data_IF_893142178985
#
_entry.id   IF_893142178985
#
_cell.length_a   1.000
_cell.length_b   1.000
_cell.length_c   1.000
_cell.angle_alpha   90.00
_cell.angle_beta   90.00
_cell.angle_gamma   90.00
#
_symmetry.space_group_name_H-M   'P 1'
#
loop_
_entity.id
_entity.type
_entity.pdbx_description
1 polymer ?
#
# COMPACT_ATOMS: atom_id res chain seq x y z
N UNK A 1 10.69 -9.17 -22.15
CA UNK A 1 10.87 -8.99 -20.81
C UNK A 1 11.81 -9.84 -20.10
N UNK A 2 13.13 -9.24 -20.79
CA UNK A 2 14.13 -10.07 -20.08
C UNK A 2 14.24 -9.57 -18.35
N UNK A 3 14.60 -10.75 -17.78
CA UNK A 3 14.87 -10.78 -16.57
C UNK A 3 16.09 -10.95 -16.25
N UNK A 4 16.63 -9.75 -15.86
CA UNK A 4 18.21 -9.71 -15.87
C UNK A 4 18.84 -10.54 -14.37
N UNK A 5 19.44 -11.67 -14.43
CA UNK A 5 20.16 -12.29 -13.28
C UNK A 5 20.91 -12.16 -13.14
N UNK A 6 20.93 -11.44 -12.12
CA UNK A 6 22.52 -10.80 -11.18
C UNK A 6 22.73 -12.23 -10.55
N UNK A 7 23.89 -12.89 -11.02
CA UNK A 7 24.49 -13.94 -10.26
C UNK A 7 25.25 -14.42 -9.16
N UNK A 8 25.20 -12.75 -8.33
CA UNK A 8 25.79 -12.74 -7.44
C UNK A 8 25.35 -12.27 -5.88
N UNK A 9 24.12 -13.21 -5.42
CA UNK A 9 23.51 -13.04 -4.19
C UNK A 9 23.15 -14.03 -4.00
N UNK A 10 24.05 -14.80 -2.71
CA UNK A 10 23.83 -15.92 -1.97
C UNK A 10 22.04 -16.08 -1.91
N UNK A 11 22.04 -17.68 -2.03
CA UNK A 11 21.16 -18.84 -1.66
C UNK A 11 20.01 -18.56 -0.80
N UNK A 12 19.87 -17.45 0.26
CA UNK A 12 18.70 -17.10 1.19
C UNK A 12 18.03 -15.37 0.94
N UNK A 13 16.65 -15.68 0.66
CA UNK A 13 15.95 -14.80 1.25
C UNK A 13 15.88 -13.29 -0.23
N UNK A 14 15.86 -14.03 -1.66
CA UNK A 14 15.72 -13.00 -2.66
C UNK A 14 14.23 -12.38 -2.62
N UNK A 15 14.17 -11.09 -2.19
CA UNK A 15 12.95 -10.81 -2.78
C UNK A 15 12.91 -9.90 -4.26
N UNK A 16 11.97 -10.15 -5.54
CA UNK A 16 12.32 -9.88 -6.47
C UNK A 16 11.69 -8.14 -6.86
N UNK A 17 12.62 -7.94 -7.34
CA UNK A 17 12.02 -6.01 -8.06
C UNK A 17 11.16 -6.45 -8.92
N UNK A 18 9.97 -5.61 -9.32
CA UNK A 18 9.37 -5.50 -10.12
C UNK A 18 10.24 -4.24 -11.36
N UNK A 19 11.11 -4.34 -12.18
CA UNK A 19 11.57 -3.05 -12.65
C UNK A 19 11.00 -2.82 -13.86
N UNK A 20 10.97 -1.70 -14.05
CA UNK A 20 9.94 -0.84 -15.82
C UNK A 20 9.16 -1.48 -16.12
N UNK A 21 7.55 -0.84 -15.24
CA UNK A 21 6.64 -0.76 -16.21
C UNK A 21 6.54 0.70 -15.92
N UNK A 22 6.50 1.60 -17.68
CA UNK A 22 6.49 3.05 -17.84
C UNK A 22 5.55 2.60 -18.80
N UNK A 23 4.25 3.73 -18.33
CA UNK A 23 3.13 4.26 -18.76
C UNK A 23 3.40 6.05 -18.62
N UNK A 24 3.13 6.02 -20.52
CA UNK A 24 2.91 7.68 -20.70
C UNK A 24 1.89 8.60 -20.01
N UNK A 25 2.37 9.64 -19.05
CA UNK A 25 1.06 10.37 -18.61
C UNK A 25 0.26 10.79 -18.27
N UNK A 26 0.97 12.32 -19.12
CA UNK A 26 0.05 13.56 -19.39
C UNK A 26 -1.31 13.34 -19.84
N UNK A 27 -1.73 12.77 -20.89
CA UNK A 27 -3.24 13.14 -21.57
C UNK A 27 -3.94 11.83 -20.00
N UNK A 28 -3.49 11.14 -19.57
CA UNK A 28 -4.11 10.08 -19.26
C UNK A 28 -3.92 10.80 -17.40
N UNK A 29 -3.78 11.26 -17.19
CA UNK A 29 -3.90 12.35 -15.55
C UNK A 29 -4.89 13.71 -16.36
N UNK A 30 -5.18 14.35 -17.08
CA UNK A 30 -6.30 15.19 -17.11
C UNK A 30 -7.70 14.07 -17.53
N UNK A 31 -7.48 12.68 -18.09
CA UNK A 31 -8.50 12.27 -18.29
C UNK A 31 -8.97 11.30 -17.04
N UNK A 32 -7.94 10.83 -16.75
CA UNK A 32 -8.53 10.17 -14.96
C UNK A 32 -8.38 11.33 -13.90
N UNK A 33 -8.53 13.14 -13.87
CA UNK A 33 -9.21 13.66 -12.88
C UNK A 33 -10.43 13.87 -13.05
N UNK A 34 -11.03 13.85 -14.32
CA UNK A 34 -12.22 14.15 -15.12
C UNK A 34 -13.02 12.89 -14.91
N UNK A 35 -12.71 11.45 -15.20
CA UNK A 35 -13.20 10.21 -14.83
C UNK A 35 -13.85 10.03 -13.10
N UNK A 36 -12.36 10.58 -12.09
CA UNK A 36 -12.41 11.09 -10.69
C UNK A 36 -13.37 11.41 -10.31
N UNK A 37 -13.91 12.85 -10.81
CA UNK A 37 -14.87 13.45 -10.29
C UNK A 37 -15.99 12.78 -10.77
N UNK A 38 -16.61 12.07 -11.85
CA UNK A 38 -17.71 11.51 -12.39
C UNK A 38 -18.16 10.11 -11.37
N UNK A 39 -17.05 9.81 -11.02
CA UNK A 39 -17.48 8.26 -10.34
C UNK A 39 -17.82 8.91 -8.66
N UNK A 40 -16.49 9.46 -7.93
CA UNK A 40 -16.61 10.19 -7.08
C UNK A 40 -18.04 10.79 -6.38
N UNK A 41 -18.38 11.36 -7.59
CA UNK A 41 -20.11 12.06 -7.07
C UNK A 41 -21.18 10.77 -6.95
N UNK A 42 -20.80 9.44 -6.94
CA UNK A 42 -21.47 8.38 -6.78
C UNK A 42 -21.09 7.36 -6.00
N UNK A 43 -19.98 8.01 -5.28
CA UNK A 43 -19.56 6.93 -4.04
C UNK A 43 -19.81 7.72 -2.78
N UNK A 44 -19.88 6.29 -1.32
CA UNK A 44 -20.04 7.31 0.00
C UNK A 44 -18.40 8.38 -0.26
N UNK A 45 -19.51 9.14 1.08
CA UNK A 45 -18.08 10.97 0.82
C UNK A 45 -16.46 9.96 1.77
N UNK A 46 -15.65 9.73 1.38
CA UNK A 46 -14.74 8.99 1.85
C UNK A 46 -13.67 10.26 1.99
N UNK A 47 -12.64 10.00 3.33
CA UNK A 47 -12.35 9.13 3.95
C UNK A 47 -13.47 8.33 4.94
N UNK A 48 -13.05 6.94 4.79
CA UNK A 48 -13.81 6.16 5.91
C UNK A 48 -13.29 5.45 7.12
N UNK A 49 -13.14 5.74 8.36
CA UNK A 49 -12.23 4.58 8.88
C UNK A 49 -13.01 3.63 10.30
N UNK A 50 -12.31 2.61 10.45
CA UNK A 50 -12.92 1.46 11.64
C UNK A 50 -14.42 1.04 11.00
N UNK A 51 -15.77 1.12 11.87
CA UNK A 51 -16.53 0.49 11.55
C UNK A 51 -17.49 1.43 10.47
N UNK A 52 -17.59 2.22 10.02
CA UNK A 52 -18.00 2.80 8.95
C UNK A 52 -17.64 2.29 7.67
N UNK A 53 -16.16 2.40 7.61
CA UNK A 53 -15.50 1.54 6.61
C UNK A 53 -16.12 -0.03 6.56
N UNK A 54 -16.08 -0.59 7.38
CA UNK A 54 -16.33 -1.68 7.35
C UNK A 54 -17.87 -2.31 7.39
N UNK A 55 -18.82 -1.25 7.43
CA UNK A 55 -20.19 -0.86 6.80
C UNK A 55 -20.69 -1.11 5.46
N UNK A 56 -19.55 -0.46 4.60
CA UNK A 56 -19.93 0.46 2.92
C UNK A 56 -18.80 -1.17 2.76
N UNK A 57 -17.43 -1.34 3.09
CA UNK A 57 -16.94 -2.41 2.83
C UNK A 57 -17.11 -3.64 3.37
N UNK A 58 -17.98 -4.14 3.77
CA UNK A 58 -17.76 -5.55 4.75
C UNK A 58 -17.36 -6.19 4.44
N UNK A 59 -16.58 -6.81 2.75
CA UNK A 59 -15.80 -7.66 2.75
C UNK A 59 -13.83 -7.57 3.55
N UNK A 60 -13.92 -6.17 3.71
CA UNK A 60 -12.54 -5.99 4.43
C UNK A 60 -12.48 -6.61 6.24
N UNK A 61 -13.68 -7.10 6.23
CA UNK A 61 -13.67 -7.79 7.49
C UNK A 61 -12.65 -9.15 7.87
N UNK A 62 -12.41 -9.87 6.26
CA UNK A 62 -11.86 -11.19 5.63
C UNK A 62 -10.23 -10.58 6.21
N UNK A 63 -9.97 -9.55 6.05
CA UNK A 63 -8.69 -8.88 6.80
C UNK A 63 -8.36 -9.42 8.25
N UNK A 64 -9.59 -8.71 8.90
CA UNK A 64 -9.67 -8.95 10.28
C UNK A 64 -9.57 -10.20 10.70
N UNK A 65 -10.16 -10.69 10.14
CA UNK A 65 -10.46 -12.41 10.55
C UNK A 65 -8.92 -13.29 10.12
N UNK A 66 -7.79 -12.78 9.72
CA UNK A 66 -6.62 -13.01 9.18
C UNK A 66 -5.17 -12.29 9.91
N UNK A 67 -5.88 -11.47 11.15
CA UNK A 67 -4.67 -10.63 11.10
C UNK A 67 -3.56 -10.76 11.87
N UNK A 68 -3.94 -11.78 12.69
CA UNK A 68 -2.63 -12.42 13.17
C UNK A 68 -1.88 -13.27 12.24
N UNK A 69 -2.17 -13.91 11.51
CA UNK A 69 -1.84 -14.24 10.75
C UNK A 69 -0.71 -13.77 9.75
N UNK A 70 -1.68 -11.85 9.09
CA UNK A 70 -0.81 -11.16 7.92
C UNK A 70 0.04 -10.48 9.30
N UNK A 71 0.02 -10.41 10.43
CA UNK A 71 0.91 -9.95 11.25
C UNK A 71 1.97 -10.36 11.69
N UNK A 72 2.07 -12.48 11.17
CA UNK A 72 3.29 -13.02 11.54
C UNK A 72 3.94 -12.83 10.26
N UNK A 73 3.12 -12.85 9.37
CA UNK A 73 4.19 -12.75 7.88
C UNK A 73 4.94 -11.44 7.49
N UNK A 74 4.15 -10.21 8.42
CA UNK A 74 4.96 -8.94 8.38
C UNK A 74 5.73 -8.76 9.36
N UNK A 75 5.67 -9.80 10.61
CA UNK A 75 7.45 -9.90 11.47
C UNK A 75 7.76 -10.77 10.95
N UNK A 76 7.69 -11.78 9.95
CA UNK A 76 8.93 -12.33 9.15
C UNK A 76 9.28 -11.70 7.70
N UNK A 77 8.86 -10.41 7.48
CA UNK A 77 9.47 -9.90 6.39
C UNK A 77 10.73 -8.80 7.28
N UNK A 78 10.26 -8.30 8.44
CA UNK A 78 10.74 -7.31 9.51
C UNK A 78 12.02 -7.68 9.46
N UNK A 79 12.17 -8.95 10.16
CA UNK A 79 13.50 -9.55 10.43
C UNK A 79 13.96 -10.20 9.35
N UNK A 80 14.36 -9.93 8.17
CA UNK A 80 14.54 -9.57 6.95
C UNK A 80 14.85 -8.36 5.87
N UNK A 81 14.60 -7.49 6.64
CA UNK A 81 14.04 -6.18 6.26
C UNK A 81 14.77 -5.03 5.14
N UNK A 82 15.95 -5.72 5.63
CA UNK A 82 17.28 -5.22 4.15
C UNK A 82 17.13 -5.49 3.31
N UNK A 83 16.49 -6.69 2.99
CA UNK A 83 15.99 -7.10 1.58
C UNK A 83 15.13 -6.97 1.00
N UNK A 84 14.31 -5.66 1.77
CA UNK A 84 12.80 -5.25 1.50
C UNK A 84 13.60 -3.73 0.45
N UNK A 85 13.03 -3.58 -0.51
CA UNK A 85 13.50 -2.43 -1.45
C UNK A 85 12.83 -1.14 -0.60
N UNK A 86 13.59 0.10 -1.01
CA UNK A 86 12.85 1.32 -0.69
C UNK A 86 11.51 1.65 -1.77
N UNK A 87 10.68 2.40 -1.78
CA UNK A 87 9.64 2.49 -2.90
C UNK A 87 10.62 3.05 -4.20
N UNK A 88 11.44 4.04 -3.83
CA UNK A 88 12.11 4.60 -4.88
C UNK A 88 12.92 3.68 -5.74
N UNK A 89 13.12 2.19 -5.31
CA UNK A 89 13.76 1.56 -5.84
C UNK A 89 13.03 0.43 -6.95
N UNK A 90 11.53 0.17 -6.65
CA UNK A 90 10.52 -0.22 -7.19
C UNK A 90 9.68 0.94 -7.78
N UNK A 91 9.57 1.96 -7.74
CA UNK A 91 8.44 3.11 -8.53
C UNK A 91 9.41 4.47 -8.46
N UNK A 92 10.35 4.53 -9.17
CA UNK A 92 11.66 5.54 -9.51
C UNK A 92 10.70 6.94 -9.23
N UNK A 93 9.42 7.44 -9.31
CA UNK A 93 8.72 8.61 -9.77
C UNK A 93 8.07 8.84 -8.74
N UNK A 94 7.90 8.15 -7.46
CA UNK A 94 8.19 8.60 -6.34
C UNK A 94 8.58 8.34 -5.25
N UNK A 95 9.11 9.96 -5.32
CA UNK A 95 10.24 10.38 -4.37
C UNK A 95 9.86 11.36 -3.24
N UNK A 96 8.70 10.90 -2.81
CA UNK A 96 8.00 11.42 -1.15
C UNK A 96 8.36 11.49 -0.35
N UNK A 97 9.79 10.46 -0.35
CA UNK A 97 10.95 10.07 1.18
C UNK A 97 11.77 10.33 0.64
N UNK A 98 12.90 10.97 1.25
CA UNK A 98 14.28 10.15 1.10
C UNK A 98 14.96 9.15 1.66
N UNK A 99 15.84 8.56 0.61
CA UNK A 99 16.37 7.47 1.01
C UNK A 99 15.62 6.23 1.10
N UNK A 100 15.98 5.58 2.35
CA UNK A 100 15.04 3.97 2.34
C UNK A 100 14.49 4.30 3.36
N UNK A 101 13.66 5.09 3.80
CA UNK A 101 12.74 5.37 5.31
C UNK A 101 11.53 4.59 4.74
N UNK A 102 10.73 4.79 3.51
CA UNK A 102 9.86 3.83 2.87
C UNK A 102 10.11 2.79 2.08
N UNK A 103 9.72 1.58 2.82
CA UNK A 103 9.96 0.57 1.85
C UNK A 103 8.70 -0.70 1.77
N UNK A 104 8.91 -1.03 0.16
CA UNK A 104 7.74 -1.60 0.16
C UNK A 104 7.73 -3.27 -0.60
N UNK A 105 6.81 -4.18 0.01
CA UNK A 105 7.11 -5.67 -0.22
C UNK A 105 5.75 -5.54 -1.15
N UNK A 106 5.79 -5.93 -2.70
CA UNK A 106 4.93 -5.66 -3.35
C UNK A 106 4.02 -7.56 -3.72
N UNK A 107 2.72 -7.42 -3.31
CA UNK A 107 2.36 -9.13 -3.26
C UNK A 107 1.36 -8.99 -4.60
N UNK A 108 1.05 -7.50 -4.94
CA UNK A 108 0.03 -8.02 -6.20
C UNK A 108 0.41 -6.64 -6.86
N UNK A 109 0.41 -6.51 -8.34
CA UNK A 109 0.52 -5.15 -9.02
C UNK A 109 -0.18 -5.42 -10.15
N UNK A 110 -1.06 -4.16 -10.76
CA UNK A 110 -2.00 -4.57 -11.98
C UNK A 110 -2.99 -5.38 -12.10
N UNK A 111 -3.23 -6.50 -11.41
CA UNK A 111 -4.05 -7.39 -11.25
C UNK A 111 -3.01 -8.79 -11.02
N UNK A 112 -1.29 -8.82 -11.26
CA UNK A 112 -0.80 -9.78 -11.54
C UNK A 112 -0.50 -10.38 -9.98
N UNK A 113 0.06 -11.18 -9.70
CA UNK A 113 0.68 -11.34 -8.15
C UNK A 113 2.36 -11.84 -8.31
N UNK A 114 2.90 -11.01 -7.85
CA UNK A 114 4.63 -11.15 -7.66
C UNK A 114 4.98 -12.62 -7.00
N UNK A 115 4.77 -14.01 -6.81
CA UNK A 115 4.64 -15.04 -6.88
C UNK A 115 5.86 -15.52 -5.96
N UNK A 116 7.14 -14.64 -6.16
CA UNK A 116 8.23 -14.71 -5.43
C UNK A 116 8.34 -14.53 -3.84
N UNK A 117 7.11 -13.12 -4.23
CA UNK A 117 6.75 -12.32 -2.99
C UNK A 117 6.03 -13.08 -2.01
N UNK A 118 5.14 -13.31 -2.41
CA UNK A 118 3.59 -14.45 -2.23
C UNK A 118 4.25 -15.78 -1.71
N UNK A 119 4.66 -16.12 -1.65
CA UNK A 119 5.57 -17.31 -1.81
C UNK A 119 6.04 -17.48 -0.25
N UNK A 120 6.52 -16.77 0.31
CA UNK A 120 7.34 -15.97 1.80
C UNK A 120 5.94 -15.67 2.40
N UNK A 121 4.92 -15.23 1.77
CA UNK A 121 3.79 -14.38 3.05
C UNK A 121 2.57 -14.81 2.37
N UNK A 122 2.46 -16.42 2.69
CA UNK A 122 0.90 -17.66 1.69
C UNK A 122 -0.52 -16.34 2.80
N UNK A 123 -0.14 -16.47 3.94
CA UNK A 123 -1.23 -16.26 4.80
C UNK A 123 -2.43 -14.92 4.50
N UNK A 124 -1.23 -13.68 4.12
CA UNK A 124 -1.31 -12.61 3.83
C UNK A 124 -2.26 -12.73 2.43
N UNK A 125 -1.44 -13.49 1.55
CA UNK A 125 -1.81 -13.05 0.15
C UNK A 125 -3.06 -13.89 -0.02
N UNK A 126 -3.24 -14.97 0.41
CA UNK A 126 -4.79 -15.63 0.35
C UNK A 126 -5.71 -15.13 1.21
N UNK A 127 -5.54 -14.15 2.11
CA UNK A 127 -6.05 -13.45 2.82
C UNK A 127 -6.88 -12.18 2.04
N UNK A 128 -5.58 -11.23 0.91
CA UNK A 128 -5.94 -10.69 -0.45
C UNK A 128 -6.89 -11.10 -0.99
N UNK A 129 -6.74 -12.34 -1.57
CA UNK A 129 -7.54 -12.78 -2.72
C UNK A 129 -8.86 -13.30 -2.16
N UNK A 130 -9.47 -13.38 -0.86
CA UNK A 130 -10.65 -13.19 -0.78
C UNK A 130 -11.33 -11.79 -0.41
N UNK A 131 -10.64 -10.53 -1.05
CA UNK A 131 -11.22 -9.39 -1.30
C UNK A 131 -11.43 -9.19 -3.30
N UNK A 132 -12.65 -8.59 -3.40
CA UNK A 132 -12.66 -8.98 -4.85
C UNK A 132 -11.89 -7.67 -5.06
N UNK A 133 -11.83 -7.59 -6.57
CA UNK A 133 -11.25 -6.27 -7.47
C UNK A 133 -9.94 -5.67 -6.62
N UNK A 134 -9.45 -6.26 -6.22
CA UNK A 134 -7.68 -6.03 -5.39
C UNK A 134 -6.77 -5.79 -6.87
N UNK A 135 -6.54 -4.62 -7.07
CA UNK A 135 -5.40 -4.68 -7.81
C UNK A 135 -3.77 -4.23 -7.70
N UNK A 136 -3.99 -3.74 -7.05
CA UNK A 136 -2.15 -4.12 -5.96
C UNK A 136 -2.95 -3.72 -4.74
N UNK A 137 -1.59 -4.56 -4.15
CA UNK A 137 -1.36 -4.94 -2.78
C UNK A 137 -0.23 -5.17 -2.79
N UNK A 138 0.42 -4.73 -1.70
CA UNK A 138 1.64 -4.68 -0.85
C UNK A 138 1.65 -4.29 0.69
N UNK A 139 2.76 -4.99 1.44
CA UNK A 139 3.05 -4.10 2.16
C UNK A 139 3.93 -3.20 2.38
N UNK A 140 3.27 -1.94 3.60
CA UNK A 140 3.75 -0.30 3.16
C UNK A 140 4.46 -0.19 4.83
N UNK A 141 5.83 -0.01 4.61
CA UNK A 141 6.70 -0.26 5.67
C UNK A 141 7.52 1.24 5.96
N UNK A 142 6.76 1.97 6.82
CA UNK A 142 7.72 3.23 7.08
C UNK A 142 7.93 3.43 8.49
N UNK A 143 9.53 3.93 8.36
CA UNK A 143 10.73 4.02 9.22
C UNK A 143 9.67 5.29 10.54
N UNK A 144 10.13 5.08 11.47
CA UNK A 144 9.64 5.94 12.49
C UNK A 144 10.82 7.28 12.36
N UNK A 145 9.50 8.42 12.68
CA UNK A 145 10.31 10.08 12.05
C UNK A 145 10.51 10.22 11.07
N UNK A 146 9.97 9.46 10.05
CA UNK A 146 9.96 9.20 8.18
C UNK A 146 8.50 9.87 7.90
N UNK A 147 8.46 11.16 6.76
CA UNK A 147 7.47 11.60 6.68
C UNK A 147 7.39 11.22 5.22
N UNK A 148 5.90 11.20 4.80
CA UNK A 148 5.60 11.46 2.99
C UNK A 148 5.08 12.55 2.70
N UNK A 149 5.36 12.92 1.63
CA UNK A 149 5.33 14.70 1.58
C UNK A 149 3.53 14.69 1.14
N UNK A 150 3.45 15.69 1.22
CA UNK A 150 1.79 16.21 0.37
C UNK A 150 1.71 15.28 -1.08
N UNK A 151 0.70 14.68 -1.73
CA UNK A 151 0.95 14.02 -2.81
C UNK A 151 -0.52 13.55 -3.22
N UNK A 152 -0.67 13.34 -4.28
CA UNK A 152 -1.84 12.77 -4.95
C UNK A 152 -1.60 11.48 -5.78
N UNK A 153 -2.61 10.36 -5.73
CA UNK A 153 -2.27 9.47 -6.56
C UNK A 153 -2.85 10.06 -7.82
N UNK A 154 -2.22 8.84 -8.96
CA UNK A 154 -2.50 9.37 -10.17
C UNK A 154 -4.01 8.62 -11.05
N UNK A 155 -4.38 7.75 -10.27
CA UNK A 155 -5.09 6.97 -10.90
C UNK A 155 -6.86 7.10 -10.18
N UNK A 156 -7.81 7.80 -11.10
CA UNK A 156 -9.09 7.70 -10.65
C UNK A 156 -9.60 6.45 -10.55
N UNK A 157 -10.54 6.67 -9.93
CA UNK A 157 -11.55 5.58 -9.24
C UNK A 157 -10.43 4.15 -8.18
N UNK A 158 -9.55 4.56 -8.41
CA UNK A 158 -8.72 3.85 -7.33
C UNK A 158 -9.09 4.45 -5.61
N UNK A 159 -9.91 3.21 -5.24
CA UNK A 159 -9.50 3.58 -3.54
C UNK A 159 -8.40 2.94 -2.91
N UNK A 160 -8.28 3.73 -2.02
CA UNK A 160 -6.51 3.23 -1.31
C UNK A 160 -7.48 2.86 0.03
N UNK A 161 -6.70 1.42 0.57
CA UNK A 161 -6.97 0.89 1.10
C UNK A 161 -5.80 0.39 2.49
N UNK A 162 -5.87 1.36 3.67
CA UNK A 162 -5.20 0.65 4.35
C UNK A 162 -5.42 0.11 5.52
N UNK A 163 -4.94 -1.17 5.90
CA UNK A 163 -5.16 -2.03 7.30
C UNK A 163 -3.61 -2.40 8.27
N UNK A 164 -3.73 -1.18 9.35
CA UNK A 164 -2.72 -1.04 10.05
C UNK A 164 -2.15 -2.77 10.93
N UNK A 165 -1.31 -2.98 10.75
CA UNK A 165 -1.09 -3.91 11.25
C UNK A 165 0.25 -3.66 12.56
N UNK A 166 1.15 -2.68 12.34
CA UNK A 166 2.33 -2.52 13.52
C UNK A 166 2.14 -0.64 13.58
N UNK A 167 1.75 -0.30 14.67
CA UNK A 167 1.80 1.07 14.79
C UNK A 167 2.26 1.50 15.94
N UNK A 168 2.65 2.93 16.28
CA UNK A 168 3.62 3.18 17.29
C UNK A 168 2.55 3.20 18.94
N UNK A 169 3.68 3.42 19.95
CA UNK A 169 1.77 3.17 21.03
C UNK A 169 1.57 4.94 21.48
N UNK A 170 2.06 5.63 20.84
CA UNK A 170 1.56 6.80 20.77
C UNK A 170 1.24 7.57 19.23
N UNK A 171 -0.15 7.39 19.45
CA UNK A 171 -0.93 7.37 18.08
C UNK A 171 -1.03 8.78 17.67
N UNK A 172 -0.98 10.08 18.45
CA UNK A 172 -0.52 11.18 17.74
C UNK A 172 0.57 11.61 17.12
N UNK A 173 1.94 10.29 17.22
CA UNK A 173 2.80 10.18 16.40
C UNK A 173 2.91 9.74 15.03
N UNK A 174 1.44 8.90 14.79
CA UNK A 174 1.60 8.12 13.45
C UNK A 174 -0.18 8.43 12.67
N UNK A 175 0.01 8.99 11.73
CA UNK A 175 -0.73 9.79 11.52
C UNK A 175 -1.02 10.06 9.85
N UNK A 176 -2.06 10.49 9.01
CA UNK A 176 -2.48 10.68 7.83
C UNK A 176 -3.34 11.48 7.72
N UNK A 177 -3.10 12.49 7.04
CA UNK A 177 -4.04 14.10 6.18
C UNK A 177 -4.57 13.59 5.18
N UNK A 178 -6.00 13.79 4.93
CA UNK A 178 -6.53 13.32 3.95
C UNK A 178 -7.87 14.64 3.25
N UNK A 179 -7.05 15.37 2.13
CA UNK A 179 -8.40 16.54 1.98
C UNK A 179 -8.10 17.41 3.09
N UNK A 180 -7.36 17.75 4.31
CA UNK A 180 -7.39 18.46 5.57
C UNK A 180 -7.97 18.09 6.58
N UNK A 181 -8.33 16.38 6.56
CA UNK A 181 -8.58 16.18 7.73
C UNK A 181 -7.43 14.84 8.41
N UNK A 182 -7.19 14.95 9.51
CA UNK A 182 -6.36 13.68 10.24
C UNK A 182 -6.98 12.71 10.72
N UNK A 183 -6.15 11.79 10.65
CA UNK A 183 -6.87 10.00 10.82
C UNK A 183 -5.76 9.69 11.47
N UNK A 184 -5.30 8.91 13.11
CA UNK A 184 -4.70 8.18 13.38
C UNK A 184 -4.75 6.74 13.10
N UNK A 185 -4.03 6.30 12.57
CA UNK A 185 -4.04 4.38 12.95
C UNK A 185 -4.44 3.84 13.79
N UNK A 186 -5.03 3.15 14.03
CA UNK A 186 -5.36 1.92 14.99
C UNK A 186 -5.09 0.48 14.52
N UNK A 187 -4.37 -0.68 14.92
CA UNK A 187 -3.93 -1.80 14.74
C UNK A 187 -5.82 -2.47 14.20
N UNK A 188 -5.73 -3.29 12.88
CA UNK A 188 -6.87 -3.78 13.01
C UNK A 188 -7.72 -3.44 12.55
N UNK A 189 -7.60 -1.87 12.59
CA UNK A 189 -8.73 -0.84 11.72
C UNK A 189 -8.75 -0.27 10.81
N UNK A 190 -9.23 -0.52 9.57
CA UNK A 190 -8.98 -0.40 8.32
C UNK A 190 -9.65 1.05 8.28
N UNK A 191 -8.75 1.81 7.55
CA UNK A 191 -8.73 3.36 6.55
C UNK A 191 -9.30 3.21 5.21
N UNK A 192 -10.17 3.85 4.83
CA UNK A 192 -10.83 3.66 3.34
C UNK A 192 -10.31 4.93 2.26
N UNK A 193 -10.05 5.66 1.36
CA UNK A 193 -9.80 7.14 1.24
C UNK A 193 -9.55 6.86 -0.67
N UNK A 194 -10.08 8.08 -0.94
CA UNK A 194 -9.82 8.19 -2.43
C UNK A 194 -8.41 8.53 -2.70
N UNK A 195 -7.07 7.88 -3.43
CA UNK A 195 -6.18 8.48 -3.43
C UNK A 195 -5.74 9.57 -4.21
N UNK A 196 -6.69 10.10 -5.01
CA UNK A 196 -6.94 11.22 -5.81
C UNK A 196 -6.71 12.63 -4.78
N UNK A 197 -7.16 12.54 -3.35
CA UNK A 197 -7.37 13.53 -2.91
C UNK A 197 -5.61 13.70 -2.24
N UNK A 198 -5.50 14.88 -1.81
CA UNK A 198 -4.07 14.92 -1.19
C UNK A 198 -4.32 14.77 -0.01
N UNK A 199 -3.30 13.57 0.07
CA UNK A 199 -3.13 13.37 1.54
C UNK A 199 -1.09 13.40 1.62
N UNK A 200 -0.83 13.17 3.26
CA UNK A 200 0.39 13.35 3.65
C UNK A 200 0.41 12.45 4.61
N UNK A 201 2.01 11.96 5.19
CA UNK A 201 1.62 10.83 6.34
C UNK A 201 3.33 11.35 7.14
N UNK A 202 2.72 11.48 8.15
CA UNK A 202 3.92 11.30 9.35
C UNK A 202 4.00 9.59 10.21
N UNK A 203 4.82 9.58 10.63
CA UNK A 203 5.33 8.44 11.81
C UNK A 203 6.93 8.84 12.62
#
# INVERSE_FOLDING_TARGET
>A
MEIDQNPNVGQKGRFYLTKNIWLPQEPIEKLNLKMSDMILRRMPKLPLGGDDALKIFPVLAELRKSHDKIKADLQYLLSHHEAIPALHEVHPRDLYVAGRAWRTFLLKIWGHEVKENTSAVRDTYDAICRIPGVHTALFSILAGGAEIEPHRGSAAGVIRFHYPLIVPTEPEKCWIEIGGYHFFWEEGVPLVFDDTREHWVKN
#
